data_IF_681709299954
#
_entry.id   IF_681709299954
#
_cell.length_a   1.000
_cell.length_b   1.000
_cell.length_c   1.000
_cell.angle_alpha   90.00
_cell.angle_beta   90.00
_cell.angle_gamma   90.00
#
_symmetry.space_group_name_H-M   'P 1'
#
loop_
_entity.id
_entity.type
_entity.pdbx_description
1 polymer ?
#
# COMPACT_ATOMS: atom_id res chain seq x y z
N UNK A 1 46.41 39.83 -0.57
CA UNK A 1 47.06 38.23 -0.97
C UNK A 1 45.28 37.52 -0.49
N UNK A 2 44.60 37.65 -1.34
CA UNK A 2 42.76 37.42 -1.16
C UNK A 2 41.78 36.47 -2.61
N UNK A 3 42.73 36.47 -3.39
CA UNK A 3 42.01 36.00 -4.55
C UNK A 3 42.21 34.36 -4.77
N UNK A 4 43.07 33.75 -4.18
CA UNK A 4 43.09 31.92 -4.46
C UNK A 4 42.31 31.24 -3.25
N UNK A 5 41.84 31.96 -2.04
CA UNK A 5 41.12 31.31 -1.36
C UNK A 5 39.77 31.04 -2.15
N UNK A 6 39.22 31.70 -2.63
CA UNK A 6 37.56 32.15 -3.43
C UNK A 6 37.40 31.03 -4.71
N UNK A 7 37.99 30.59 -5.14
CA UNK A 7 38.20 29.50 -6.03
C UNK A 7 37.91 27.68 -5.79
N UNK A 8 38.94 27.74 -5.00
CA UNK A 8 39.03 26.19 -4.56
C UNK A 8 37.52 25.93 -3.62
N UNK A 9 37.37 26.44 -2.61
CA UNK A 9 35.57 26.42 -2.41
C UNK A 9 34.20 26.07 -3.35
N UNK A 10 34.65 27.20 -4.62
CA UNK A 10 33.30 26.74 -5.10
C UNK A 10 33.95 25.85 -6.30
N UNK A 11 35.02 25.38 -6.69
CA UNK A 11 34.83 24.47 -7.79
C UNK A 11 34.82 22.88 -6.76
N UNK A 12 35.22 22.94 -5.60
CA UNK A 12 34.86 21.88 -4.84
C UNK A 12 33.36 21.71 -4.50
N UNK A 13 32.37 22.71 -4.21
CA UNK A 13 30.90 22.80 -3.96
C UNK A 13 30.46 22.49 -5.39
N UNK A 14 30.84 22.97 -6.37
CA UNK A 14 30.55 22.07 -7.92
C UNK A 14 30.56 21.31 -8.39
N UNK A 15 32.29 20.39 -7.77
CA UNK A 15 32.47 18.91 -7.92
C UNK A 15 31.69 18.32 -7.26
N UNK A 16 31.07 18.48 -5.93
CA UNK A 16 30.36 18.10 -5.32
C UNK A 16 28.84 17.87 -5.62
N UNK A 17 28.34 18.96 -5.85
CA UNK A 17 26.91 18.53 -6.41
C UNK A 17 26.92 18.42 -7.75
N UNK A 18 27.64 18.45 -8.68
CA UNK A 18 28.17 17.67 -10.03
C UNK A 18 27.95 16.10 -9.24
N UNK A 19 28.81 15.69 -8.83
CA UNK A 19 28.37 14.45 -8.27
C UNK A 19 27.98 14.00 -7.97
N UNK A 20 27.06 14.66 -6.96
CA UNK A 20 25.67 13.88 -6.42
C UNK A 20 24.42 13.97 -7.33
N UNK A 21 24.61 14.94 -7.54
CA UNK A 21 24.01 14.85 -9.04
C UNK A 21 23.95 13.70 -10.03
N UNK A 22 25.01 13.27 -10.17
CA UNK A 22 25.63 11.99 -11.17
C UNK A 22 25.22 10.27 -10.45
N UNK A 23 25.37 11.00 -9.07
CA UNK A 23 24.58 9.67 -7.83
C UNK A 23 23.58 9.62 -7.88
N UNK A 24 22.44 10.67 -7.42
CA UNK A 24 21.09 10.49 -7.89
C UNK A 24 20.36 10.08 -9.37
N UNK A 25 21.12 10.80 -10.28
CA UNK A 25 20.68 10.37 -11.80
C UNK A 25 21.20 8.33 -11.79
N UNK A 26 21.54 7.87 -11.60
CA UNK A 26 21.90 6.32 -11.68
C UNK A 26 19.90 5.86 -11.02
N UNK A 27 19.32 5.63 -11.87
CA UNK A 27 17.40 5.13 -11.97
C UNK A 27 17.69 4.42 -10.69
N UNK A 28 18.50 3.37 -10.11
CA UNK A 28 17.92 2.60 -8.82
C UNK A 28 18.40 3.18 -7.79
N UNK A 29 18.81 4.66 -7.67
CA UNK A 29 18.80 5.39 -6.62
C UNK A 29 18.10 6.21 -6.17
N UNK A 30 17.15 6.66 -7.09
CA UNK A 30 15.80 7.39 -6.70
C UNK A 30 14.73 6.41 -6.57
N UNK A 31 14.80 5.06 -7.42
CA UNK A 31 13.06 4.20 -7.20
C UNK A 31 13.53 3.53 -5.60
N UNK A 32 14.57 3.22 -5.24
CA UNK A 32 14.84 3.12 -3.76
C UNK A 32 14.65 3.86 -2.74
N UNK A 33 14.90 5.53 -3.11
CA UNK A 33 14.88 6.66 -2.12
C UNK A 33 13.58 7.31 -2.02
N UNK A 34 12.22 7.08 -3.55
CA UNK A 34 11.26 7.13 -3.46
C UNK A 34 10.37 6.03 -2.61
N UNK A 35 10.72 4.85 -2.75
CA UNK A 35 10.60 4.11 -2.20
C UNK A 35 10.47 3.63 -0.41
N UNK A 36 11.80 4.64 0.03
CA UNK A 36 11.94 4.76 1.73
C UNK A 36 10.77 5.89 1.88
N UNK A 37 10.58 7.07 1.24
CA UNK A 37 10.23 7.81 1.94
C UNK A 37 8.85 7.55 1.63
N UNK A 38 8.28 7.12 0.31
CA UNK A 38 7.03 6.76 0.58
C UNK A 38 6.78 5.47 1.63
N UNK A 39 7.30 4.36 1.97
CA UNK A 39 7.15 3.73 3.01
C UNK A 39 7.01 4.13 4.19
N UNK A 40 7.80 5.26 5.03
CA UNK A 40 7.78 6.06 6.07
C UNK A 40 6.69 6.80 6.26
N UNK A 41 6.57 7.36 4.88
CA UNK A 41 5.60 8.03 5.41
C UNK A 41 3.92 7.38 5.12
N UNK A 42 3.69 6.68 4.55
CA UNK A 42 2.76 5.33 4.53
C UNK A 42 2.10 4.31 5.71
N UNK A 43 3.34 4.30 5.87
CA UNK A 43 3.20 3.50 7.45
C UNK A 43 3.34 4.64 8.76
N UNK A 44 3.29 5.74 8.45
CA UNK A 44 2.73 6.55 9.84
C UNK A 44 1.09 6.78 9.85
N UNK A 45 0.69 7.08 8.07
CA UNK A 45 -0.93 6.83 7.96
C UNK A 45 -1.63 5.54 8.29
N UNK A 46 -0.91 4.70 8.27
CA UNK A 46 -1.43 3.04 8.78
C UNK A 46 -1.58 3.26 10.46
N UNK A 47 -0.33 3.51 11.00
CA UNK A 47 -0.58 3.25 11.99
C UNK A 47 -1.39 4.61 12.90
N UNK A 48 -1.47 5.89 12.51
CA UNK A 48 -2.58 6.95 13.24
C UNK A 48 -3.90 6.33 12.60
N UNK A 49 -4.33 5.43 11.71
CA UNK A 49 -5.62 5.05 11.48
C UNK A 49 -5.48 3.51 12.42
N UNK A 50 -4.64 2.45 12.76
CA UNK A 50 -4.36 1.42 13.68
C UNK A 50 -5.07 2.28 15.24
N UNK A 51 -4.10 3.51 15.82
CA UNK A 51 -4.04 3.46 16.65
C UNK A 51 -5.23 4.64 17.27
N UNK A 52 -5.74 5.33 16.29
CA UNK A 52 -6.58 6.60 16.48
C UNK A 52 -7.76 6.03 16.20
N UNK A 53 -8.16 5.36 15.33
CA UNK A 53 -9.41 4.67 14.60
C UNK A 53 -10.08 3.32 15.08
N UNK A 54 -8.94 2.43 15.06
CA UNK A 54 -9.41 1.13 15.23
C UNK A 54 -9.09 0.72 16.86
N UNK A 55 -7.83 1.11 17.54
CA UNK A 55 -7.70 0.92 18.44
C UNK A 55 -8.68 1.49 19.77
N UNK A 56 -9.34 2.60 19.51
CA UNK A 56 -9.84 3.01 20.76
C UNK A 56 -11.72 2.27 21.10
N UNK A 57 -12.19 1.76 19.83
CA UNK A 57 -13.39 1.24 19.90
C UNK A 57 -13.12 -0.71 20.90
N UNK A 58 -11.69 -1.02 20.02
CA UNK A 58 -11.61 -2.63 20.52
C UNK A 58 -10.84 -2.42 22.24
N UNK A 59 -10.01 -1.07 22.44
CA UNK A 59 -9.54 -1.26 23.77
C UNK A 59 -11.30 -1.08 25.05
N UNK A 60 -12.20 -0.01 24.27
CA UNK A 60 -13.20 0.08 24.73
C UNK A 60 -14.10 -1.35 24.68
N UNK A 61 -13.74 -2.02 24.18
CA UNK A 61 -14.81 -3.35 24.36
C UNK A 61 -13.78 -4.09 24.84
N UNK A 62 -12.74 -4.06 25.09
CA UNK A 62 -12.29 -5.35 26.53
C UNK A 62 -11.92 -4.57 27.59
N UNK A 63 -12.52 -3.69 27.91
CA UNK A 63 -12.87 -3.32 28.99
C UNK A 63 -12.21 -1.95 29.41
N UNK A 64 -11.61 -1.39 28.42
CA UNK A 64 -10.52 -0.22 28.47
C UNK A 64 -9.00 -0.52 29.18
N UNK A 65 -8.76 -1.87 28.76
CA UNK A 65 -7.27 -2.07 28.84
C UNK A 65 -6.04 -1.48 28.04
N UNK A 66 -5.38 -0.37 28.53
CA UNK A 66 -4.48 -0.29 28.22
C UNK A 66 -3.54 -1.13 28.62
N UNK A 67 -2.91 -1.77 28.12
CA UNK A 67 -1.48 -2.74 27.99
C UNK A 67 -0.39 -2.13 28.44
N UNK A 68 -0.39 -1.65 28.27
CA UNK A 68 0.97 0.20 28.84
C UNK A 68 0.34 0.22 30.19
N UNK A 69 -0.33 -0.15 31.07
CA UNK A 69 -0.76 -0.11 32.45
C UNK A 69 -0.03 -1.13 32.81
N UNK A 70 0.33 -2.44 32.65
CA UNK A 70 1.25 -3.39 33.46
C UNK A 70 2.17 -2.93 33.90
N UNK A 71 2.97 -2.74 35.10
CA UNK A 71 4.57 -2.16 35.25
C UNK A 71 4.59 -3.54 36.38
N UNK A 72 5.77 -4.20 36.88
CA UNK A 72 6.05 -4.81 37.59
C UNK A 72 7.07 -3.03 38.34
N UNK A 73 6.93 -3.21 39.86
CA UNK A 73 7.60 -2.36 40.82
C UNK A 73 8.72 -3.24 40.95
N UNK A 74 10.18 -3.02 40.79
CA UNK A 74 11.38 -3.75 41.12
C UNK A 74 12.00 -3.62 42.31
N UNK A 75 12.22 -2.10 42.52
CA UNK A 75 12.83 -1.46 43.68
C UNK A 75 12.41 -0.04 43.52
N UNK A 76 11.96 0.22 44.65
CA UNK A 76 11.55 1.86 45.44
C UNK A 76 12.91 1.87 46.42
N UNK A 77 13.63 2.81 45.65
CA UNK A 77 15.10 3.16 46.09
C UNK A 77 15.17 4.61 47.03
N UNK A 78 14.93 4.92 48.36
CA UNK A 78 15.00 6.19 48.76
C UNK A 78 16.10 6.90 47.90
N UNK A 79 15.20 8.08 47.21
CA UNK A 79 16.28 9.46 46.41
C UNK A 79 17.19 9.89 47.73
N UNK A 80 18.54 9.98 47.25
CA UNK A 80 19.64 9.94 48.52
C UNK A 80 20.42 11.67 48.05
N UNK A 81 20.76 12.41 49.06
CA UNK A 81 21.33 13.74 48.58
C UNK A 81 23.22 12.93 48.10
N UNK A 82 23.95 13.93 47.60
CA UNK A 82 25.36 13.63 47.38
C UNK A 82 25.97 13.22 48.75
N UNK A 83 25.81 13.47 49.76
CA UNK A 83 26.27 12.75 50.70
C UNK A 83 25.51 11.43 51.45
N UNK A 84 24.46 10.17 50.69
CA UNK A 84 23.91 9.36 50.85
C UNK A 84 23.04 9.52 52.30
N UNK A 85 22.48 10.73 52.10
CA UNK A 85 21.30 10.99 53.32
C UNK A 85 20.11 10.76 52.36
N UNK A 86 18.90 10.07 52.97
CA UNK A 86 17.67 10.21 52.22
C UNK A 86 17.12 11.57 52.02
N UNK A 87 16.80 12.08 50.96
CA UNK A 87 15.75 13.29 50.71
C UNK A 87 14.42 13.50 50.99
N UNK A 88 13.92 14.13 51.59
CA UNK A 88 13.06 14.66 52.20
C UNK A 88 12.66 16.35 52.03
N UNK A 89 11.50 16.25 50.71
CA UNK A 89 10.94 17.68 50.53
C UNK A 89 9.30 17.78 51.19
N UNK A 90 9.30 18.40 52.06
CA UNK A 90 8.08 18.56 52.94
C UNK A 90 8.11 17.78 53.52
N UNK A 91 8.68 17.28 54.70
CA UNK A 91 8.57 16.04 55.16
C UNK A 91 8.14 14.60 54.98
N UNK A 92 7.95 14.77 53.59
CA UNK A 92 7.95 13.52 52.79
C UNK A 92 8.95 12.67 52.16
N UNK A 93 9.30 11.75 52.76
CA UNK A 93 10.67 10.81 52.02
C UNK A 93 9.89 10.25 50.75
N UNK A 94 11.37 11.07 49.65
CA UNK A 94 11.59 10.89 48.24
C UNK A 94 11.96 9.97 47.82
N UNK A 95 10.95 8.54 47.05
CA UNK A 95 11.53 7.74 46.51
C UNK A 95 11.72 7.83 44.83
N UNK A 96 12.41 6.83 44.71
CA UNK A 96 12.92 6.25 42.93
C UNK A 96 12.17 5.31 42.94
N UNK A 97 10.75 5.09 42.16
CA UNK A 97 10.29 3.74 41.95
C UNK A 97 10.74 3.74 40.87
N UNK A 98 11.53 2.10 40.48
CA UNK A 98 12.13 1.98 38.84
C UNK A 98 11.44 1.01 38.77
N UNK A 99 10.44 0.65 37.65
CA UNK A 99 9.30 -0.33 36.79
C UNK A 99 9.79 -0.94 35.48
N UNK A 100 9.74 -2.31 35.56
CA UNK A 100 9.57 -3.03 34.22
C UNK A 100 8.02 -2.53 33.87
N UNK A 101 8.36 -1.78 32.90
CA UNK A 101 6.82 -1.71 32.01
C UNK A 101 6.80 -2.77 31.20
N UNK A 102 6.67 -4.03 31.04
CA UNK A 102 6.49 -5.19 30.19
C UNK A 102 4.94 -4.77 29.53
N UNK A 103 4.13 -4.23 30.08
CA UNK A 103 3.18 -3.67 28.89
C UNK A 103 3.31 -3.22 27.78
N UNK A 104 4.19 -2.01 28.18
CA UNK A 104 5.26 -1.07 26.44
C UNK A 104 5.04 -2.30 25.71
N UNK A 105 5.56 -3.32 26.41
CA UNK A 105 6.39 -4.11 24.81
C UNK A 105 4.84 -5.08 24.35
N UNK A 106 3.96 -5.49 25.54
CA UNK A 106 2.77 -6.03 24.74
C UNK A 106 2.34 -4.85 23.46
N UNK A 107 1.73 -4.13 24.50
CA UNK A 107 1.34 -2.64 23.42
C UNK A 107 2.19 -2.86 22.04
N UNK A 108 3.23 -2.67 22.01
CA UNK A 108 3.78 -2.56 20.43
C UNK A 108 3.59 -4.12 19.47
N UNK A 109 3.60 -5.10 20.60
CA UNK A 109 3.46 -6.22 19.49
C UNK A 109 1.67 -6.30 19.43
N UNK A 110 1.49 -6.17 19.47
CA UNK A 110 -0.54 -5.81 19.42
C UNK A 110 -0.17 -5.21 18.08
N UNK A 111 0.04 -3.44 18.30
CA UNK A 111 0.04 -2.45 17.27
C UNK A 111 0.65 -2.92 15.93
N UNK A 112 1.91 -3.68 16.12
CA UNK A 112 2.79 -4.34 15.08
C UNK A 112 1.87 -5.41 14.76
N UNK A 113 0.93 -6.14 15.41
CA UNK A 113 -0.07 -7.09 14.34
C UNK A 113 -1.08 -7.00 13.84
N UNK A 114 -2.01 -5.87 14.56
CA UNK A 114 -3.14 -4.73 13.73
C UNK A 114 -2.25 -4.12 13.04
N UNK A 115 -1.27 -3.71 12.53
CA UNK A 115 -1.11 -2.90 11.41
C UNK A 115 -0.49 -3.67 10.51
N UNK A 116 0.27 -4.66 10.86
CA UNK A 116 0.81 -5.64 9.57
C UNK A 116 -1.11 -6.52 9.00
N UNK A 117 -2.16 -6.82 10.13
CA UNK A 117 -3.33 -7.09 9.19
C UNK A 117 -4.39 -6.04 8.77
N UNK A 118 -4.03 -4.52 9.23
CA UNK A 118 -4.30 -3.00 8.12
C UNK A 118 -4.13 -3.29 6.80
N UNK A 119 -2.60 -3.50 6.91
CA UNK A 119 -1.70 -3.53 5.68
C UNK A 119 -2.31 -4.44 5.17
N UNK A 120 -2.26 -5.65 5.40
CA UNK A 120 -2.97 -7.29 4.87
C UNK A 120 -4.35 -6.94 3.85
N UNK A 121 -5.04 -6.56 4.66
CA UNK A 121 -6.63 -5.98 4.41
C UNK A 121 -6.38 -5.04 3.28
N UNK A 122 -6.07 -3.76 3.44
CA UNK A 122 -5.95 -3.14 2.27
C UNK A 122 -5.43 -3.23 1.17
N UNK A 123 -4.35 -3.93 1.14
CA UNK A 123 -3.41 -4.24 -0.18
C UNK A 123 -4.38 -5.64 -0.55
N UNK A 124 -5.20 -6.33 -0.18
CA UNK A 124 -6.19 -7.41 -0.28
C UNK A 124 -7.27 -6.98 -0.81
N UNK A 125 -7.85 -5.98 -0.50
CA UNK A 125 -8.68 -5.16 -0.60
C UNK A 125 -8.50 -4.61 -2.28
N UNK A 126 -7.72 -3.70 -2.50
CA UNK A 126 -6.88 -3.17 -3.96
C UNK A 126 -6.77 -4.39 -4.55
N UNK A 127 -5.89 -5.12 -4.32
CA UNK A 127 -5.80 -6.54 -5.30
C UNK A 127 -7.17 -7.15 -5.90
N UNK A 128 -8.13 -7.55 -4.70
CA UNK A 128 -9.36 -8.25 -5.05
C UNK A 128 -10.49 -7.14 -6.19
N UNK A 129 -10.15 -6.04 -5.82
CA UNK A 129 -11.30 -4.61 -6.34
C UNK A 129 -10.19 -4.94 -8.04
N UNK A 130 -9.40 -4.61 -8.45
CA UNK A 130 -8.71 -5.19 -9.68
C UNK A 130 -9.33 -6.55 -10.19
N UNK A 131 -8.67 -7.15 -9.41
CA UNK A 131 -9.06 -8.87 -10.02
C UNK A 131 -10.75 -9.06 -10.05
N UNK A 132 -11.84 -8.27 -9.47
CA UNK A 132 -13.03 -8.04 -9.66
C UNK A 132 -13.09 -7.34 -11.15
N UNK A 133 -12.84 -6.13 -11.15
CA UNK A 133 -12.82 -5.55 -12.29
C UNK A 133 -12.54 -5.92 -14.02
N UNK A 134 -11.32 -6.99 -13.51
CA UNK A 134 -10.95 -7.20 -14.50
C UNK A 134 -11.91 -9.01 -15.08
N UNK A 135 -12.30 -9.35 -14.04
CA UNK A 135 -13.45 -10.69 -13.94
C UNK A 135 -14.63 -9.85 -14.56
N UNK A 136 -15.03 -8.97 -14.28
CA UNK A 136 -16.51 -8.58 -15.09
C UNK A 136 -16.15 -7.62 -16.04
N UNK A 137 -15.08 -7.22 -16.86
CA UNK A 137 -14.68 -7.03 -17.88
C UNK A 137 -14.74 -8.01 -19.43
N UNK A 138 -13.97 -9.21 -18.57
CA UNK A 138 -13.90 -10.36 -19.25
C UNK A 138 -15.13 -11.54 -19.17
N UNK A 139 -16.01 -10.88 -18.29
CA UNK A 139 -17.31 -11.56 -18.23
C UNK A 139 -18.44 -11.11 -19.54
N UNK A 140 -17.99 -9.44 -19.53
CA UNK A 140 -19.01 -9.01 -20.60
C UNK A 140 -18.12 -9.01 -22.18
N UNK A 141 -16.76 -9.57 -21.94
CA UNK A 141 -16.56 -9.86 -23.27
C UNK A 141 -17.01 -11.03 -24.00
N UNK A 142 -17.09 -12.18 -22.96
CA UNK A 142 -17.69 -12.86 -23.17
C UNK A 142 -19.44 -13.24 -23.65
N UNK A 143 -20.08 -12.51 -23.11
CA UNK A 143 -21.11 -12.07 -23.06
C UNK A 143 -21.44 -11.84 -24.20
N UNK A 144 -20.78 -10.92 -24.63
CA UNK A 144 -20.57 -9.66 -25.99
C UNK A 144 -20.40 -10.35 -27.05
N UNK A 145 -19.71 -11.66 -27.05
CA UNK A 145 -19.24 -12.42 -28.39
C UNK A 145 -20.44 -13.56 -27.98
N UNK A 146 -20.75 -14.19 -26.95
CA UNK A 146 -22.18 -14.72 -27.30
C UNK A 146 -23.38 -14.47 -27.73
N UNK A 147 -23.57 -13.17 -27.63
CA UNK A 147 -24.54 -12.18 -27.94
C UNK A 147 -24.30 -11.64 -29.76
N UNK A 148 -23.25 -11.69 -30.37
CA UNK A 148 -22.36 -11.63 -31.14
C UNK A 148 -22.94 -13.41 -31.83
N UNK A 149 -22.78 -14.13 -31.36
CA UNK A 149 -22.52 -15.52 -31.46
C UNK A 149 -24.00 -16.17 -31.65
N UNK A 150 -24.95 -15.35 -30.65
CA UNK A 150 -26.44 -15.50 -31.10
C UNK A 150 -27.53 -14.86 -31.57
N UNK A 151 -27.34 -13.38 -32.21
CA UNK A 151 -27.31 -12.65 -33.17
C UNK A 151 -27.39 -13.78 -33.91
N UNK A 152 -29.08 -14.53 -35.28
CA UNK A 152 -28.70 -15.37 -36.16
C UNK A 152 -27.69 -14.60 -37.18
N UNK A 153 -26.71 -15.29 -37.37
CA UNK A 153 -25.78 -15.59 -37.90
C UNK A 153 -26.80 -15.41 -39.59
N UNK A 154 -26.93 -14.02 -40.09
CA UNK A 154 -27.52 -13.70 -41.27
C UNK A 154 -26.12 -14.40 -42.40
N UNK A 155 -25.76 -16.15 -42.34
CA UNK A 155 -24.91 -16.39 -42.90
C UNK A 155 -25.12 -16.14 -44.66
N UNK A 156 -24.36 -14.69 -44.86
CA UNK A 156 -24.24 -14.17 -46.37
C UNK A 156 -23.83 -15.36 -47.21
N UNK A 157 -24.98 -15.24 -47.50
CA UNK A 157 -25.13 -16.60 -48.56
C UNK A 157 -24.14 -16.87 -49.46
N UNK A 158 -23.41 -17.84 -49.19
CA UNK A 158 -21.73 -17.93 -50.34
C UNK A 158 -22.16 -17.57 -51.57
N UNK A 159 -21.31 -16.80 -52.36
CA UNK A 159 -21.83 -16.25 -53.40
C UNK A 159 -21.86 -17.16 -54.27
N UNK A 160 -21.43 -18.14 -54.33
CA UNK A 160 -21.58 -19.25 -55.04
C UNK A 160 -22.80 -20.07 -54.87
N UNK A 161 -23.59 -19.96 -53.94
CA UNK A 161 -25.27 -21.00 -53.43
C UNK A 161 -25.92 -19.60 -53.97
N UNK A 162 -25.53 -18.54 -54.43
CA UNK A 162 -26.48 -17.04 -54.95
C UNK A 162 -25.92 -16.97 -56.43
N UNK A 163 -24.75 -17.37 -57.08
CA UNK A 163 -24.75 -17.68 -58.20
C UNK A 163 -25.81 -18.84 -58.95
N UNK A 164 -25.19 -20.19 -58.14
CA UNK A 164 -26.02 -21.56 -58.24
C UNK A 164 -27.90 -21.15 -58.05
N UNK A 165 -28.29 -20.21 -57.61
CA UNK A 165 -29.43 -19.86 -57.67
C UNK A 165 -29.99 -19.04 -58.42
N UNK A 166 -28.81 -18.26 -59.11
CA UNK A 166 -29.33 -17.49 -60.79
C UNK A 166 -29.30 -17.96 -61.28
N UNK A 167 -28.21 -18.89 -61.50
CA UNK A 167 -27.92 -20.00 -62.95
C UNK A 167 -29.30 -20.65 -62.99
N UNK A 168 -29.64 -21.49 -61.69
CA UNK A 168 -30.86 -22.60 -61.69
C UNK A 168 -32.13 -21.87 -62.14
N UNK A 169 -32.52 -20.45 -61.93
CA UNK A 169 -33.66 -19.89 -61.97
C UNK A 169 -33.22 -19.06 -63.75
N UNK A 170 -32.10 -19.27 -64.33
CA UNK A 170 -32.30 -18.59 -65.93
C UNK A 170 -31.92 -19.68 -66.30
N UNK A 171 -32.24 -20.94 -65.72
CA UNK A 171 -32.12 -22.58 -66.72
C UNK A 171 -33.82 -23.01 -66.73
N UNK A 172 -34.17 -22.57 -65.32
CA UNK A 172 -35.76 -22.88 -65.30
C UNK A 172 -36.08 -22.08 -66.59
N UNK A 173 -35.59 -20.59 -66.62
CA UNK A 173 -36.21 -20.23 -67.27
C UNK A 173 -36.17 -20.09 -68.94
N UNK A 174 -35.36 -20.50 -69.02
CA UNK A 174 -34.52 -21.51 -70.67
C UNK A 174 -35.42 -22.58 -70.92
N UNK A 175 -35.81 -23.38 -69.97
CA UNK A 175 -36.13 -24.52 -70.20
C UNK A 175 -37.79 -24.68 -70.57
N UNK A 176 -38.40 -23.39 -69.94
CA UNK A 176 -39.90 -22.83 -70.02
C UNK A 176 -39.86 -22.19 -71.38
N UNK A 177 -38.85 -21.51 -72.45
CA UNK A 177 -38.92 -20.87 -73.11
C UNK A 177 -39.08 -21.69 -74.50
N UNK A 178 -38.45 -22.67 -74.71
CA UNK A 178 -38.18 -24.43 -75.31
C UNK A 178 -39.29 -24.84 -75.36
N UNK A 179 -40.64 -24.71 -74.68
CA UNK A 179 -41.47 -25.77 -75.34
C UNK A 179 -42.58 -24.58 -75.30
#
# INVERSE_FOLDING_TARGET
MGKKDKVTTKELASGFVAGFKNFIMRGNVIDMAVGVIIGGAFGKIITSLVNDVILPPIGVLLGGVEFRDLQWLISRKPILDDGGSPVFVNGIQQFTDVYIRYGNLIQIILEFLIIALCIYFVLYFFIKRKENEAKILALKEKQENELKEKEPVVKEIPEDIKLLTEIRDLLKRESNEKV
#
